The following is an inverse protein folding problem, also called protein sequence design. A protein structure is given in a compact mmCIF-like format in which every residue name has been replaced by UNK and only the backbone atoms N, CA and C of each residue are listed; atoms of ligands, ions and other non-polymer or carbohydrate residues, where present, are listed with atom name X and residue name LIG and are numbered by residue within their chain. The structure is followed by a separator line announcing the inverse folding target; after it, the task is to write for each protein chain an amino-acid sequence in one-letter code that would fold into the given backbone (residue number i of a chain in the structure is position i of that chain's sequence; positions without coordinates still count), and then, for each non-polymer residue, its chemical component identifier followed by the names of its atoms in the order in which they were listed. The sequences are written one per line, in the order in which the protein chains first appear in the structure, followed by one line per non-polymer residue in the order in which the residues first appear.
data_IF_874586903544
#
_entry.id   IF_874586903544
#
_cell.length_a   1.000
_cell.length_b   1.000
_cell.length_c   1.000
_cell.angle_alpha   90.00
_cell.angle_beta   90.00
_cell.angle_gamma   90.00
#
_symmetry.space_group_name_H-M   'P 1'
#
loop_
_entity.id
_entity.type
_entity.pdbx_description
1 polymer ?
#
# COMPACT_ATOMS: atom_id res chain seq x y z
N UNK A 1 24.04 -27.29 12.50
CA UNK A 1 23.84 -26.10 12.27
C UNK A 1 24.19 -26.10 10.93
N UNK A 2 23.14 -25.16 10.76
CA UNK A 2 23.54 -24.03 9.13
C UNK A 2 24.38 -22.94 9.24
N UNK A 3 25.79 -23.37 8.65
CA UNK A 3 26.71 -22.20 8.85
C UNK A 3 25.95 -20.93 7.91
N UNK A 4 26.32 -19.64 7.70
CA UNK A 4 26.03 -18.35 6.94
C UNK A 4 26.78 -19.15 5.70
N UNK A 5 26.14 -19.55 4.55
CA UNK A 5 26.23 -19.71 2.96
C UNK A 5 26.15 -17.96 2.58
N UNK A 6 26.58 -18.08 1.52
CA UNK A 6 27.19 -16.43 0.80
C UNK A 6 25.88 -16.82 -0.58
N UNK A 7 25.97 -18.13 -0.97
CA UNK A 7 24.71 -18.10 -1.33
C UNK A 7 23.53 -18.34 -0.99
N UNK A 8 22.95 -17.48 0.04
CA UNK A 8 21.53 -17.61 0.61
C UNK A 8 20.49 -17.11 -0.29
N UNK A 9 19.35 -18.53 -0.59
CA UNK A 9 18.64 -17.97 -1.68
C UNK A 9 17.42 -16.79 -1.05
N UNK A 10 17.23 -16.34 0.34
CA UNK A 10 16.52 -15.78 1.07
C UNK A 10 16.79 -14.64 0.34
N UNK A 11 15.21 -13.97 -0.29
CA UNK A 11 14.88 -12.63 -0.66
C UNK A 11 13.45 -12.37 -0.09
N UNK A 12 13.06 -11.17 -0.04
CA UNK A 12 12.04 -10.20 -0.25
C UNK A 12 11.47 -9.87 -1.09
N UNK A 13 11.79 -10.01 -2.49
CA UNK A 13 11.52 -9.61 -3.54
C UNK A 13 9.87 -9.97 -3.97
N UNK A 14 9.64 -11.74 -3.56
CA UNK A 14 8.20 -11.71 -3.49
C UNK A 14 7.38 -11.41 -2.76
N UNK A 15 7.69 -10.66 -1.41
CA UNK A 15 7.22 -9.59 -0.73
C UNK A 15 6.59 -8.33 -1.04
N UNK A 16 8.23 -7.96 -1.29
CA UNK A 16 7.68 -6.92 -2.20
C UNK A 16 6.90 -6.64 -3.12
N UNK A 17 7.18 -7.32 -3.59
CA UNK A 17 6.47 -7.39 -5.52
C UNK A 17 5.15 -7.79 -4.78
N UNK A 18 4.18 -8.44 -4.04
CA UNK A 18 2.63 -8.49 -3.67
C UNK A 18 2.55 -7.10 -3.09
N UNK A 19 3.72 -6.88 -2.23
CA UNK A 19 3.10 -5.15 -1.22
C UNK A 19 2.60 -4.50 -2.64
N UNK A 20 4.00 -4.22 -3.29
CA UNK A 20 3.99 -3.17 -4.42
C UNK A 20 2.73 -3.19 -5.12
N UNK A 21 2.04 -4.71 -5.84
CA UNK A 21 0.69 -4.76 -6.23
C UNK A 21 -0.40 -4.67 -5.66
N UNK A 22 -0.66 -4.49 -4.15
CA UNK A 22 -1.96 -4.51 -3.68
C UNK A 22 -2.33 -3.20 -3.25
N UNK A 23 -3.52 -3.56 -4.16
CA UNK A 23 -4.46 -1.86 -3.52
C UNK A 23 -5.36 -1.77 -2.44
N UNK A 24 -4.95 -0.88 -1.57
CA UNK A 24 -5.64 -0.33 -0.48
C UNK A 24 -6.90 -0.59 -0.07
N UNK A 25 -7.66 -0.53 -1.39
CA UNK A 25 -9.44 -0.38 -1.05
C UNK A 25 -9.55 -1.75 -2.01
N UNK A 26 -9.12 -1.65 -3.15
CA UNK A 26 -9.99 -2.99 -4.13
C UNK A 26 -9.62 -4.43 -3.04
N UNK A 27 -8.07 -4.40 -2.78
CA UNK A 27 -8.07 -5.79 -2.37
C UNK A 27 -8.07 -6.14 -0.66
N UNK A 28 -9.07 -5.01 -0.27
CA UNK A 28 -8.84 -5.14 1.48
C UNK A 28 -11.15 -5.09 1.51
N UNK A 29 -11.48 -6.36 1.46
CA UNK A 29 -12.56 -6.60 2.05
C UNK A 29 -12.88 -6.01 3.25
N UNK A 30 -11.80 -6.10 4.15
CA UNK A 30 -12.61 -5.26 5.79
C UNK A 30 -12.80 -3.75 5.75
N UNK A 31 -12.21 -3.51 4.69
CA UNK A 31 -12.14 -1.86 4.75
C UNK A 31 -13.43 -1.38 3.59
N UNK A 32 -14.04 -2.26 2.71
CA UNK A 32 -14.93 -2.36 2.44
C UNK A 32 -16.34 -2.61 2.66
N UNK A 33 -16.20 -3.95 3.79
CA UNK A 33 -17.27 -4.65 4.55
C UNK A 33 -17.47 -2.78 5.92
N UNK A 34 -16.35 -2.46 6.05
CA UNK A 34 -16.66 -1.41 7.22
C UNK A 34 -17.54 -0.17 6.40
N UNK A 35 -16.65 0.39 5.04
CA UNK A 35 -17.54 1.53 4.75
C UNK A 35 -18.81 1.14 4.30
N UNK A 36 -19.44 0.04 3.93
CA UNK A 36 -20.58 -0.51 3.80
C UNK A 36 -21.45 -0.22 4.89
N UNK A 37 -20.87 -0.75 6.28
CA UNK A 37 -21.66 -0.69 7.24
C UNK A 37 -21.94 0.65 8.50
N UNK A 38 -21.02 1.34 7.97
CA UNK A 38 -21.04 2.97 8.03
C UNK A 38 -21.89 3.92 7.20
N UNK A 39 -21.78 3.66 6.14
CA UNK A 39 -22.10 4.45 5.17
C UNK A 39 -23.45 4.97 4.37
N UNK A 40 -24.06 3.25 5.31
CA UNK A 40 -25.50 3.43 5.17
C UNK A 40 -25.83 3.79 3.13
N UNK A 41 -26.66 4.41 3.02
CA UNK A 41 -27.11 4.53 1.90
C UNK A 41 -26.17 5.50 0.25
N UNK A 42 -25.41 6.07 1.69
CA UNK A 42 -23.99 6.83 0.59
C UNK A 42 -23.13 5.56 0.18
N UNK A 43 -22.84 4.39 1.03
CA UNK A 43 -22.24 3.24 0.01
C UNK A 43 -21.74 3.30 -1.32
N UNK A 44 -22.49 3.57 -1.92
CA UNK A 44 -22.78 2.46 -3.51
C UNK A 44 -21.86 3.99 -4.21
N UNK A 45 -22.31 5.43 -4.08
CA UNK A 45 -21.50 6.27 -4.31
C UNK A 45 -19.98 6.59 -3.76
N UNK A 46 -20.00 6.29 -2.49
CA UNK A 46 -18.32 6.25 -2.18
C UNK A 46 -17.78 5.07 -2.58
N UNK A 47 -18.08 3.86 -2.43
CA UNK A 47 -17.21 2.75 -3.04
C UNK A 47 -16.91 2.78 -4.43
N UNK A 48 -17.69 3.65 -5.31
CA UNK A 48 -17.23 3.56 -6.73
C UNK A 48 -15.96 4.70 -6.48
N UNK A 49 -16.37 6.15 -5.79
CA UNK A 49 -15.43 7.17 -5.62
C UNK A 49 -14.13 6.15 -5.22
N UNK A 50 -14.16 5.17 -4.37
CA UNK A 50 -13.25 5.19 -3.54
C UNK A 50 -12.13 4.27 -4.28
N UNK A 51 -13.29 3.34 -5.19
CA UNK A 51 -12.29 2.35 -6.46
C UNK A 51 -11.50 3.85 -7.73
N UNK A 52 -12.24 4.32 -7.85
CA UNK A 52 -11.23 5.18 -9.06
C UNK A 52 -10.15 5.83 -8.05
N UNK A 53 -10.46 6.28 -6.56
CA UNK A 53 -9.64 6.86 -5.93
C UNK A 53 -8.08 6.04 -5.45
N UNK A 54 -8.54 5.00 -4.94
CA UNK A 54 -7.16 3.66 -4.79
C UNK A 54 -5.89 3.63 -5.37
N UNK A 55 -6.36 3.48 -7.14
CA UNK A 55 -4.96 3.07 -7.04
C UNK A 55 -3.95 4.47 -7.62
N UNK A 56 -4.64 5.34 -7.30
CA UNK A 56 -4.03 6.69 -7.03
C UNK A 56 -2.62 7.05 -5.62
N UNK A 57 -3.92 6.48 -4.78
CA UNK A 57 -3.22 6.20 -2.91
C UNK A 57 -2.19 5.15 -3.41
N UNK A 58 -2.45 4.33 -3.70
CA UNK A 58 -2.17 2.76 -3.51
C UNK A 58 -0.54 2.40 -4.30
N UNK A 59 -0.53 3.12 -5.95
CA UNK A 59 0.69 3.01 -6.60
C UNK A 59 1.38 4.04 -6.84
N UNK A 60 0.55 5.18 -7.49
CA UNK A 60 1.29 6.27 -7.24
C UNK A 60 2.05 7.19 -6.25
N UNK A 61 1.20 7.23 -5.81
CA UNK A 61 1.63 7.80 -3.92
C UNK A 61 2.55 7.08 -3.43
N UNK A 62 2.27 6.00 -2.76
CA UNK A 62 3.44 4.82 -2.35
C UNK A 62 4.42 5.22 -2.49
N UNK A 63 5.26 5.20 -3.65
CA UNK A 63 6.54 5.41 -4.32
C UNK A 63 7.03 6.83 -3.75
N UNK A 64 6.33 7.77 -4.05
CA UNK A 64 6.36 9.29 -3.27
C UNK A 64 6.67 9.11 -2.06
N UNK A 65 5.96 8.34 -0.89
CA UNK A 65 5.59 8.45 0.29
C UNK A 65 7.17 8.06 0.89
N UNK A 66 7.66 6.38 0.37
CA UNK A 66 8.76 5.30 0.49
C UNK A 66 9.96 6.40 0.21
N UNK A 67 9.69 7.13 -0.52
CA UNK A 67 11.24 7.68 -0.75
C UNK A 67 11.16 9.43 0.38
N UNK A 68 10.00 9.91 0.24
CA UNK A 68 9.90 11.00 0.77
C UNK A 68 10.34 11.17 2.12
N UNK A 69 9.68 10.52 2.82
CA UNK A 69 9.84 9.46 3.81
C UNK A 69 11.12 9.16 4.59
N UNK A 70 12.30 9.35 3.85
CA UNK A 70 13.42 8.81 4.50
C UNK A 70 14.04 9.88 4.83
N UNK A 71 14.86 9.83 6.17
CA UNK A 71 15.27 10.97 6.72
C UNK A 71 16.55 11.70 6.42
N UNK A 72 17.59 10.92 4.95
CA UNK A 72 18.20 11.58 3.78
C UNK A 72 17.39 12.55 2.90
N UNK A 73 16.05 12.66 3.36
CA UNK A 73 15.14 13.58 1.74
C UNK A 73 14.54 14.55 2.78
N UNK A 74 15.20 14.89 3.99
CA UNK A 74 14.19 15.97 4.78
C UNK A 74 14.32 17.19 4.21
N UNK A 75 13.35 18.09 4.37
CA UNK A 75 13.22 19.01 3.42
C UNK A 75 14.57 20.21 4.30
N UNK A 76 14.93 21.06 3.42
CA UNK A 76 15.91 22.01 4.19
C UNK A 76 15.01 23.26 4.80
N UNK A 77 15.60 22.83 6.11
CA UNK A 77 14.77 24.11 6.80
C UNK A 77 16.23 24.97 6.75
N UNK A 78 16.16 26.59 6.45
CA UNK A 78 16.71 27.97 6.68
C UNK A 78 16.61 28.09 8.58
#
# INVERSE_FOLDING_TARGET
MNLPDRNNPYSFESFLNQLHGFDFYADDPFLQKTLKYFAGDEFVELDLKLREFSPKVSFRWRPLTDTGGKPNKLPYVE
#
